data_IF_130395142332
#
_entry.id   IF_130395142332
#
_cell.length_a   1.000
_cell.length_b   1.000
_cell.length_c   1.000
_cell.angle_alpha   90.00
_cell.angle_beta   90.00
_cell.angle_gamma   90.00
#
_symmetry.space_group_name_H-M   'P 1'
#
loop_
_entity.id
_entity.type
_entity.pdbx_description
1 polymer ?
#
# COMPACT_ATOMS: atom_id res chain seq x y z
N UNK A 1 -6.25 -7.25 14.80
CA UNK A 1 -6.49 -6.60 16.43
C UNK A 1 -7.69 -6.12 16.36
N UNK A 2 -7.50 -5.00 15.78
CA UNK A 2 -8.98 -4.72 15.52
C UNK A 2 -10.37 -4.97 15.75
N UNK A 3 -10.31 -6.13 14.68
CA UNK A 3 -11.35 -6.98 14.43
C UNK A 3 -11.81 -7.87 15.68
N UNK A 4 -10.75 -8.29 16.59
CA UNK A 4 -10.51 -9.28 17.63
C UNK A 4 -11.25 -8.51 18.92
N UNK A 5 -10.88 -7.01 19.25
CA UNK A 5 -11.50 -5.93 20.02
C UNK A 5 -13.32 -6.09 19.40
N UNK A 6 -13.67 -5.76 17.88
CA UNK A 6 -14.67 -5.50 18.27
C UNK A 6 -16.09 -7.10 18.20
N UNK A 7 -14.90 -7.62 18.56
CA UNK A 7 -15.58 -9.36 18.44
C UNK A 7 -16.12 -9.57 19.88
N UNK A 8 -14.72 -9.56 20.87
CA UNK A 8 -14.98 -9.61 22.08
C UNK A 8 -15.00 -8.58 23.34
N UNK A 9 -14.93 -7.31 22.53
CA UNK A 9 -14.63 -6.24 23.76
C UNK A 9 -13.25 -6.30 24.36
N UNK A 10 -12.49 -6.91 24.29
CA UNK A 10 -10.96 -6.82 25.02
C UNK A 10 -10.46 -5.64 24.52
N UNK A 11 -10.40 -4.88 25.55
CA UNK A 11 -9.16 -3.42 25.30
C UNK A 11 -8.34 -3.52 25.04
N UNK A 12 -7.32 -4.92 25.20
CA UNK A 12 -6.04 -5.18 25.09
C UNK A 12 -5.84 -5.12 23.77
N UNK A 13 -6.74 -5.80 22.55
CA UNK A 13 -6.49 -5.38 21.42
C UNK A 13 -5.99 -4.35 20.73
N UNK A 14 -7.38 -3.69 20.82
CA UNK A 14 -7.29 -2.22 20.72
C UNK A 14 -5.55 -1.46 21.00
N UNK A 15 -5.48 -1.72 22.02
CA UNK A 15 -4.01 -0.99 22.60
C UNK A 15 -2.87 -1.66 21.91
N UNK A 16 -2.66 -2.54 22.12
CA UNK A 16 -1.93 -3.34 21.23
C UNK A 16 -1.63 -2.90 19.58
N UNK A 17 -3.20 -2.64 18.95
CA UNK A 17 -2.80 -2.12 17.65
C UNK A 17 -2.99 -0.95 17.59
N UNK A 18 -2.99 -0.11 18.34
CA UNK A 18 -2.82 1.34 18.43
C UNK A 18 -1.09 1.55 18.63
N UNK A 19 -0.62 1.21 19.78
CA UNK A 19 0.96 1.18 20.17
C UNK A 19 1.80 0.60 19.31
N UNK A 20 1.53 -0.50 18.33
CA UNK A 20 1.89 -1.17 16.96
C UNK A 20 2.16 -0.36 16.16
N UNK A 21 1.03 0.70 15.71
CA UNK A 21 0.86 1.55 14.90
C UNK A 21 1.80 2.81 14.99
N UNK A 22 2.10 3.21 16.33
CA UNK A 22 2.56 4.32 16.39
C UNK A 22 4.05 3.95 16.73
N UNK A 23 4.88 2.72 17.24
CA UNK A 23 5.73 2.55 16.69
C UNK A 23 6.53 2.12 15.70
N UNK A 24 5.58 1.79 14.68
CA UNK A 24 5.86 1.50 12.89
C UNK A 24 6.55 2.97 12.72
N UNK A 25 5.16 3.89 12.85
CA UNK A 25 4.78 5.30 12.65
C UNK A 25 6.44 5.91 12.98
N UNK A 26 7.18 5.62 14.37
CA UNK A 26 8.19 6.47 14.89
C UNK A 26 9.43 5.61 14.12
N UNK A 27 9.18 4.22 13.96
CA UNK A 27 10.84 4.11 13.41
C UNK A 27 10.82 3.72 12.13
N UNK A 28 9.92 3.10 11.51
CA UNK A 28 9.57 2.78 10.15
C UNK A 28 9.56 3.67 9.04
N UNK A 29 9.90 4.94 9.41
CA UNK A 29 9.44 6.36 8.18
C UNK A 29 10.86 7.09 8.61
N UNK A 30 11.35 7.20 7.29
CA UNK A 30 12.32 8.56 6.96
C UNK A 30 11.76 10.06 7.13
N UNK A 31 11.96 10.68 7.13
CA UNK A 31 11.91 12.49 6.67
C UNK A 31 10.85 12.64 6.09
N UNK A 32 10.96 12.05 4.54
CA UNK A 32 10.32 12.07 3.84
C UNK A 32 9.38 11.33 3.19
N UNK A 33 9.21 10.21 4.24
CA UNK A 33 7.96 9.94 4.43
C UNK A 33 8.23 8.06 4.13
N UNK A 34 9.22 7.51 3.39
CA UNK A 34 9.18 6.57 2.74
C UNK A 34 9.82 5.59 3.88
N UNK A 35 9.24 4.40 3.47
CA UNK A 35 9.56 3.03 4.56
C UNK A 35 10.79 2.53 5.01
N UNK A 36 11.70 2.02 6.15
CA UNK A 36 12.44 1.13 5.83
C UNK A 36 11.40 -0.06 5.48
N UNK A 37 11.95 -1.00 5.35
CA UNK A 37 11.35 -2.53 5.50
C UNK A 37 11.07 -3.49 6.68
N UNK A 38 12.24 -3.31 7.39
CA UNK A 38 12.38 -4.29 8.63
C UNK A 38 13.14 -3.54 9.83
N UNK A 39 12.79 -3.39 11.06
CA UNK A 39 13.29 -3.13 11.83
C UNK A 39 13.67 -3.84 12.98
N UNK A 40 15.04 -4.05 13.03
CA UNK A 40 15.04 -5.10 14.33
C UNK A 40 14.84 -4.27 15.81
N UNK A 41 14.18 -4.95 16.77
CA UNK A 41 14.47 -4.48 17.92
C UNK A 41 15.45 -5.25 19.41
N UNK A 42 15.69 -4.86 19.87
CA UNK A 42 16.45 -5.19 21.09
C UNK A 42 14.72 -5.94 22.09
N UNK A 43 14.90 -7.14 22.35
CA UNK A 43 13.68 -7.88 22.69
C UNK A 43 13.78 -7.28 24.40
N UNK A 44 15.04 -6.78 24.98
CA UNK A 44 14.38 -6.41 26.54
C UNK A 44 14.35 -4.86 26.47
N UNK A 45 15.06 -4.02 25.51
CA UNK A 45 14.73 -2.74 26.39
C UNK A 45 13.73 -1.93 25.17
N UNK A 46 13.46 -2.57 24.46
CA UNK A 46 12.60 -2.20 22.92
C UNK A 46 13.21 -1.49 21.90
N UNK A 47 14.92 -1.42 21.90
CA UNK A 47 15.61 -0.49 21.67
C UNK A 47 15.67 -0.63 19.65
N UNK A 48 15.77 0.33 18.52
CA UNK A 48 16.05 -0.16 17.16
C UNK A 48 17.79 -0.50 17.42
N UNK A 49 18.21 -1.87 16.47
CA UNK A 49 19.23 -1.93 16.61
C UNK A 49 19.57 -1.93 15.56
N UNK A 50 18.75 -2.26 14.22
CA UNK A 50 19.13 -2.17 12.89
C UNK A 50 17.81 -1.85 12.06
N UNK A 51 18.35 -1.24 10.68
CA UNK A 51 17.24 -0.81 9.92
C UNK A 51 17.39 -0.91 8.34
N UNK A 52 16.52 -2.49 8.03
CA UNK A 52 17.13 -3.43 7.02
C UNK A 52 16.08 -3.22 5.91
N UNK A 53 16.33 -3.93 4.79
CA UNK A 53 15.36 -4.30 3.62
C UNK A 53 15.61 -6.18 4.00
N UNK A 54 14.50 -6.82 3.82
CA UNK A 54 14.60 -7.89 3.12
C UNK A 54 13.91 -8.09 1.51
N UNK A 55 12.99 -7.75 0.81
CA UNK A 55 12.44 -7.67 -0.28
C UNK A 55 12.80 -6.60 -0.93
N UNK A 56 13.18 -5.33 -0.26
CA UNK A 56 13.27 -4.09 -1.04
C UNK A 56 15.10 -4.04 -1.75
N UNK A 57 15.86 -3.33 -2.38
CA UNK A 57 16.99 -3.13 -2.90
C UNK A 57 17.75 -3.13 -2.55
N UNK A 58 18.00 -2.05 -1.42
CA UNK A 58 18.87 -2.17 -0.09
C UNK A 58 17.94 -1.42 1.09
N UNK A 59 18.93 -0.82 2.03
CA UNK A 59 18.20 -0.62 3.54
C UNK A 59 18.01 0.87 3.53
N UNK A 60 18.76 1.71 2.36
CA UNK A 60 18.14 2.91 1.95
C UNK A 60 17.45 3.07 1.24
N UNK A 61 16.78 1.81 0.37
CA UNK A 61 15.45 2.21 -0.18
C UNK A 61 14.14 2.68 -0.12
N UNK A 62 13.51 2.52 -0.66
CA UNK A 62 11.76 2.49 -0.85
C UNK A 62 11.33 1.29 -1.50
N UNK A 63 11.13 0.17 -0.75
CA UNK A 63 10.47 -1.17 -1.45
C UNK A 63 8.89 -0.42 -1.91
N UNK A 64 8.46 -0.67 -3.54
CA UNK A 64 7.30 -0.05 -3.07
C UNK A 64 5.85 -0.59 -2.70
N UNK A 65 5.80 -1.87 -2.78
CA UNK A 65 4.86 -2.94 -1.88
C UNK A 65 5.04 -2.28 -0.29
N UNK A 66 6.32 -1.99 0.10
CA UNK A 66 6.30 -1.67 1.54
C UNK A 66 5.64 -0.34 1.75
N UNK A 67 5.64 0.77 0.99
CA UNK A 67 4.88 1.91 0.69
C UNK A 67 3.61 1.80 0.46
N UNK A 68 3.02 1.05 -0.16
CA UNK A 68 1.49 0.64 -0.21
C UNK A 68 1.08 0.01 0.64
N UNK A 69 1.72 -0.89 1.43
CA UNK A 69 1.30 -1.29 2.81
C UNK A 69 1.18 -0.15 3.49
N UNK A 70 1.79 0.30 3.90
CA UNK A 70 2.16 1.94 4.76
C UNK A 70 0.78 2.26 5.09
N UNK A 71 0.29 3.04 3.48
CA UNK A 71 -1.12 3.86 2.82
C UNK A 71 -1.82 3.39 3.21
N UNK A 72 -2.00 1.73 3.02
CA UNK A 72 -3.08 1.12 3.55
C UNK A 72 -3.18 0.82 4.90
N UNK A 73 -2.22 0.37 5.41
CA UNK A 73 -2.57 0.11 6.70
C UNK A 73 -2.83 1.36 7.63
N UNK A 74 -1.95 2.68 7.57
CA UNK A 74 -2.63 4.13 8.15
C UNK A 74 -4.22 4.49 7.92
N UNK A 75 -4.14 4.37 6.48
CA UNK A 75 -6.03 4.60 6.18
C UNK A 75 -6.72 3.75 6.99
N UNK A 76 -6.55 2.40 7.55
CA UNK A 76 -7.34 1.02 7.49
C UNK A 76 -7.34 1.98 9.69
N UNK A 77 -6.08 2.29 10.25
CA UNK A 77 -5.84 2.35 11.59
C UNK A 77 -6.64 3.61 12.02
N UNK A 78 -6.45 4.53 11.10
CA UNK A 78 -7.74 6.37 10.70
C UNK A 78 -9.50 5.22 10.90
N UNK A 79 -9.65 4.26 10.09
CA UNK A 79 -11.34 4.02 10.30
C UNK A 79 -11.22 3.56 11.52
N UNK A 80 -10.70 2.43 12.36
CA UNK A 80 -10.64 1.99 13.42
C UNK A 80 -10.58 2.58 14.80
N UNK A 81 -10.46 4.09 14.17
CA UNK A 81 -9.80 4.47 15.51
C UNK A 81 -10.03 6.08 15.74
N UNK A 82 -10.79 6.70 14.53
CA UNK A 82 -10.59 7.97 14.25
C UNK A 82 -9.21 9.00 14.87
N UNK A 83 -7.89 8.67 15.32
CA UNK A 83 -7.25 9.40 15.48
C UNK A 83 -6.33 9.89 14.48
N UNK A 84 -6.34 10.90 14.43
CA UNK A 84 -6.06 11.98 12.91
C UNK A 84 -4.19 11.94 12.87
N UNK A 85 -3.59 11.21 13.50
CA UNK A 85 -2.10 11.14 13.73
C UNK A 85 -1.79 9.85 12.30
N UNK A 86 -3.19 9.02 12.52
CA UNK A 86 -3.06 7.77 11.17
C UNK A 86 -3.55 8.28 10.15
N UNK A 87 -4.51 9.60 9.98
CA UNK A 87 -5.00 10.00 8.62
C UNK A 87 -4.05 10.75 7.92
N UNK A 88 -3.10 11.63 9.12
CA UNK A 88 -1.74 12.73 8.39
C UNK A 88 -0.88 11.85 7.82
N UNK A 89 -0.40 10.53 8.48
CA UNK A 89 0.25 9.44 8.12
C UNK A 89 -0.06 8.76 6.84
N UNK A 90 -1.02 8.52 6.60
CA UNK A 90 -1.79 7.89 5.74
C UNK A 90 -1.63 8.87 4.26
N UNK A 91 -1.65 10.02 4.36
CA UNK A 91 -1.62 11.73 3.61
C UNK A 91 -0.30 11.71 2.73
N UNK A 92 0.84 11.74 3.74
CA UNK A 92 1.85 12.28 3.81
C UNK A 92 2.61 11.01 2.89
N UNK A 93 2.07 9.65 3.25
CA UNK A 93 2.80 8.24 2.50
C UNK A 93 2.29 8.25 0.98
N UNK A 94 1.04 9.10 0.90
CA UNK A 94 0.35 9.20 -0.17
C UNK A 94 0.75 10.17 -1.28
N UNK A 95 1.77 11.57 -0.51
CA UNK A 95 2.29 12.46 -1.33
C UNK A 95 3.39 11.98 -1.16
N UNK A 96 4.35 10.96 -1.03
CA UNK A 96 5.76 10.18 -0.74
C UNK A 96 5.29 9.56 -2.50
N UNK A 97 4.51 8.79 -2.71
CA UNK A 97 4.18 7.57 -3.18
C UNK A 97 3.93 8.75 -4.88
N UNK A 98 3.19 9.66 -4.85
CA UNK A 98 2.88 10.19 -5.86
C UNK A 98 3.41 11.70 -6.58
N UNK A 99 4.75 11.53 -5.90
CA UNK A 99 5.25 12.56 -5.65
C UNK A 99 6.93 12.36 -6.17
N UNK A 100 7.10 10.89 -6.09
CA UNK A 100 8.22 10.05 -6.45
C UNK A 100 9.01 9.99 -7.99
N UNK A 101 9.61 10.73 -8.45
CA UNK A 101 10.28 10.77 -9.73
C UNK A 101 10.20 9.90 -10.59
N UNK A 102 10.51 8.65 -10.03
CA UNK A 102 10.69 7.43 -10.50
C UNK A 102 9.44 6.65 -10.64
N UNK A 103 8.63 7.00 -9.98
CA UNK A 103 6.75 7.05 -10.50
C UNK A 103 6.47 6.83 -11.88
N UNK A 104 6.06 5.76 -12.88
CA UNK A 104 5.99 6.03 -14.27
C UNK A 104 4.67 6.52 -14.31
N UNK A 105 4.45 7.08 -15.59
CA UNK A 105 3.10 7.79 -16.05
C UNK A 105 2.23 6.90 -16.10
N UNK A 106 1.78 5.24 -16.04
CA UNK A 106 0.88 4.44 -15.33
C UNK A 106 0.75 4.22 -14.43
N UNK A 107 1.39 5.06 -13.20
CA UNK A 107 0.99 4.96 -11.73
C UNK A 107 1.32 3.26 -10.98
N UNK A 108 1.80 2.74 -11.99
CA UNK A 108 2.40 1.34 -11.61
C UNK A 108 3.55 1.22 -11.45
N UNK A 109 4.14 0.92 -10.66
CA UNK A 109 5.81 1.23 -9.90
C UNK A 109 6.54 0.13 -10.09
N UNK A 110 7.49 0.50 -10.61
CA UNK A 110 8.91 -0.77 -10.26
C UNK A 110 8.61 -0.98 -8.86
N UNK A 111 9.53 -2.45 -8.16
CA UNK A 111 9.07 -2.85 -7.66
C UNK A 111 10.31 -2.41 -6.22
N UNK A 112 10.80 -1.91 -6.80
CA UNK A 112 11.71 -0.83 -5.34
C UNK A 112 11.78 0.87 -6.58
N UNK A 113 11.38 1.97 -5.72
CA UNK A 113 11.66 3.32 -5.90
C UNK A 113 12.75 3.64 -6.44
N UNK A 114 14.07 3.06 -5.95
CA UNK A 114 15.15 3.46 -5.97
C UNK A 114 15.96 2.18 -7.01
N UNK A 115 15.50 0.90 -7.18
CA UNK A 115 15.67 -0.27 -8.16
C UNK A 115 17.17 0.79 -9.10
N UNK A 116 18.13 0.33 -9.64
CA UNK A 116 19.09 0.70 -10.28
C UNK A 116 19.03 1.03 -11.72
N UNK A 117 18.36 -0.15 -12.12
CA UNK A 117 17.98 -0.26 -13.89
C UNK A 117 16.46 0.30 -14.29
N UNK A 118 16.26 1.20 -13.32
CA UNK A 118 15.17 2.01 -13.84
C UNK A 118 15.66 2.71 -15.21
N UNK A 119 15.11 2.37 -15.99
CA UNK A 119 13.29 2.37 -16.85
C UNK A 119 13.23 0.71 -17.18
N UNK A 120 14.15 0.00 -16.73
CA UNK A 120 14.32 -1.14 -17.25
C UNK A 120 13.96 -2.74 -16.08
N UNK A 121 13.59 -2.23 -15.28
CA UNK A 121 12.72 -3.18 -13.91
C UNK A 121 11.99 -3.02 -13.96
N UNK A 122 11.49 -4.71 -13.04
CA UNK A 122 9.95 -5.10 -13.11
C UNK A 122 8.98 -4.73 -12.54
N UNK A 123 7.89 -4.31 -12.63
CA UNK A 123 7.25 -3.67 -11.80
C UNK A 123 6.42 -4.13 -11.09
N UNK A 124 5.60 -3.72 -10.41
CA UNK A 124 4.88 -4.58 -9.05
C UNK A 124 3.47 -4.07 -9.03
N UNK A 125 2.95 -4.77 -10.21
CA UNK A 125 1.24 -4.52 -9.96
C UNK A 125 0.80 -4.86 -8.34
N UNK A 126 1.17 -5.64 -7.45
CA UNK A 126 0.31 -6.04 -6.26
C UNK A 126 0.54 -4.59 -5.54
N UNK A 127 1.43 -3.98 -5.89
CA UNK A 127 1.90 -2.16 -5.10
C UNK A 127 0.85 -1.61 -5.68
N UNK A 128 0.51 -1.32 -7.02
CA UNK A 128 -0.22 -0.35 -7.68
C UNK A 128 -1.73 -1.02 -6.88
N UNK A 129 -2.35 -2.29 -7.17
CA UNK A 129 -3.49 -2.97 -6.68
C UNK A 129 -3.93 -2.17 -5.32
N UNK A 130 -2.71 -2.55 -3.85
CA UNK A 130 -2.99 -2.19 -2.73
C UNK A 130 -3.37 -0.83 -2.54
N UNK A 131 -2.75 0.14 -3.42
CA UNK A 131 -2.52 1.65 -3.49
C UNK A 131 -4.00 2.08 -3.94
N UNK A 132 -4.03 1.79 -5.07
CA UNK A 132 -5.72 2.25 -5.49
C UNK A 132 -6.71 1.71 -4.32
N UNK A 133 -6.58 0.59 -3.86
CA UNK A 133 -7.85 0.23 -2.75
C UNK A 133 -7.72 1.09 -1.61
N UNK A 134 -6.38 1.46 -1.34
CA UNK A 134 -6.13 2.56 -0.05
C UNK A 134 -6.76 3.58 -0.19
N UNK A 135 -6.30 4.27 -1.85
CA UNK A 135 -7.03 5.42 -2.33
C UNK A 135 -8.44 5.96 -2.36
N UNK A 136 -9.22 4.90 -2.41
CA UNK A 136 -10.83 5.12 -2.67
C UNK A 136 -11.24 5.33 -1.12
N UNK A 137 -10.25 4.35 -0.32
CA UNK A 137 -10.74 4.24 1.20
C UNK A 137 -10.15 5.83 1.81
N UNK A 138 -9.19 6.19 1.62
CA UNK A 138 -8.52 7.63 2.19
C UNK A 138 -9.41 8.86 1.66
N UNK A 139 -9.85 8.61 0.52
CA UNK A 139 -10.84 9.89 -0.37
C UNK A 139 -12.29 10.00 0.76
N UNK A 140 -12.53 9.22 1.26
CA UNK A 140 -13.41 9.39 2.23
C UNK A 140 -13.50 9.86 3.74
N UNK A 141 -12.43 10.27 3.75
CA UNK A 141 -11.70 10.78 5.04
C UNK A 141 -10.83 11.96 4.45
N UNK A 142 -10.32 12.69 3.40
CA UNK A 142 -9.76 14.03 3.30
C UNK A 142 -10.74 14.23 2.18
N UNK A 143 -11.70 15.32 2.62
CA UNK A 143 -12.67 15.83 1.60
C UNK A 143 -11.93 16.80 0.25
N UNK A 144 -10.74 17.54 1.15
CA UNK A 144 -9.53 18.80 0.69
C UNK A 144 -8.96 18.03 -0.30
N UNK A 145 -8.57 16.47 -0.34
CA UNK A 145 -7.91 16.13 -2.04
C UNK A 145 -8.62 14.91 -2.20
N UNK A 146 -10.29 14.84 -1.74
CA UNK A 146 -10.57 13.89 -2.78
C UNK A 146 -10.88 13.82 -3.86
N UNK A 147 -11.04 14.35 -4.67
CA UNK A 147 -11.05 14.07 -5.80
C UNK A 147 -9.14 13.63 -6.34
N UNK A 148 -8.41 14.28 -6.14
CA UNK A 148 -6.95 13.72 -6.22
C UNK A 148 -6.50 12.44 -6.36
N UNK A 149 -6.94 11.78 -5.18
CA UNK A 149 -7.36 10.41 -4.41
C UNK A 149 -7.93 9.27 -5.37
N UNK A 150 -9.12 9.57 -5.77
CA UNK A 150 -10.14 8.95 -6.87
C UNK A 150 -9.57 9.13 -8.17
N UNK A 151 -8.98 10.12 -8.37
CA UNK A 151 -8.74 10.41 -10.03
C UNK A 151 -7.48 9.66 -10.35
N UNK A 152 -6.28 9.44 -9.23
CA UNK A 152 -5.34 8.70 -9.15
C UNK A 152 -5.94 6.90 -8.98
N UNK A 153 -6.39 6.67 -8.00
CA UNK A 153 -7.06 5.31 -8.16
C UNK A 153 -7.73 4.78 -9.75
N UNK A 154 -8.62 5.75 -9.72
CA UNK A 154 -9.43 5.31 -11.16
C UNK A 154 -8.28 5.13 -12.50
N UNK A 155 -6.87 6.04 -12.64
CA UNK A 155 -6.02 5.89 -13.45
C UNK A 155 -5.15 4.47 -13.51
N UNK A 156 -4.74 4.06 -12.33
CA UNK A 156 -4.16 2.77 -11.28
C UNK A 156 -4.83 2.06 -12.27
N UNK A 157 -6.33 1.39 -11.61
CA UNK A 157 -7.59 0.48 -12.14
C UNK A 157 -7.39 0.69 -13.52
N UNK A 158 -7.65 1.62 -14.37
CA UNK A 158 -7.71 1.62 -15.90
C UNK A 158 -6.21 1.48 -16.43
N UNK A 159 -5.49 1.37 -15.99
CA UNK A 159 -3.91 0.91 -16.70
C UNK A 159 -3.74 -0.75 -15.90
N UNK A 160 -4.04 -0.71 -14.79
CA UNK A 160 -4.08 -2.35 -14.86
C UNK A 160 -5.08 -3.24 -15.70
N UNK A 161 -6.19 -2.95 -15.66
CA UNK A 161 -7.18 -3.10 -16.99
C UNK A 161 -7.10 -3.56 -17.97
N UNK A 162 -6.39 -2.33 -18.75
CA UNK A 162 -5.81 -2.71 -20.23
C UNK A 162 -4.87 -3.01 -20.37
N UNK A 163 -3.81 -3.10 -19.73
CA UNK A 163 -2.26 -3.34 -19.73
C UNK A 163 -1.75 -4.64 -19.15
N UNK A 164 -2.39 -5.07 -17.59
CA UNK A 164 -1.81 -5.97 -16.91
C UNK A 164 -2.59 -7.15 -17.01
N UNK A 165 -3.95 -6.75 -17.19
CA UNK A 165 -4.46 -8.30 -17.21
C UNK A 165 -4.07 -9.34 -17.89
N UNK A 166 -4.31 -10.53 -17.01
CA UNK A 166 -3.98 -11.85 -17.62
C UNK A 166 -5.36 -11.83 -18.87
N UNK A 167 -5.05 -13.10 -20.11
CA UNK A 167 -6.48 -13.42 -21.09
C UNK A 167 -6.74 -14.56 -20.03
N UNK A 168 -8.22 -14.21 -20.35
CA UNK A 168 -9.51 -15.45 -19.90
C UNK A 168 -8.85 -16.65 -20.50
N UNK A 169 -8.81 -17.88 -19.37
CA UNK A 169 -8.39 -18.89 -19.06
C UNK A 169 -6.77 -19.21 -19.80
N UNK A 170 -6.43 -17.95 -19.03
CA UNK A 170 -4.98 -18.64 -19.47
C UNK A 170 -4.07 -17.95 -17.40
N UNK A 171 -3.07 -18.44 -17.56
CA UNK A 171 -2.50 -17.61 -16.35
C UNK A 171 -2.67 -18.80 -14.75
N UNK A 172 -3.34 -19.46 -15.13
CA UNK A 172 -3.87 -20.49 -14.13
C UNK A 172 -5.43 -19.68 -13.58
N UNK A 173 -5.85 -19.04 -14.00
CA UNK A 173 -6.92 -17.93 -13.72
C UNK A 173 -6.70 -16.72 -12.78
N UNK A 174 -5.25 -16.37 -12.51
CA UNK A 174 -5.22 -15.08 -12.39
C UNK A 174 -6.11 -13.77 -13.40
N UNK A 175 -6.17 -12.64 -12.75
CA UNK A 175 -6.59 -11.31 -13.14
C UNK A 175 -5.77 -10.99 -13.76
N UNK A 176 -4.26 -10.68 -12.87
CA UNK A 176 -3.37 -9.82 -13.35
C UNK A 176 -2.01 -10.18 -13.47
N UNK A 177 -0.93 -9.87 -14.08
CA UNK A 177 0.20 -10.11 -14.70
C UNK A 177 0.95 -9.11 -13.87
N UNK A 178 2.39 -9.05 -13.89
CA UNK A 178 3.50 -8.27 -13.71
C UNK A 178 3.64 -8.17 -12.32
N UNK A 179 3.35 -8.87 -11.10
CA UNK A 179 3.57 -8.81 -9.59
C UNK A 179 5.80 -9.21 -9.81
N UNK A 180 5.88 -8.21 -8.75
CA UNK A 180 7.05 -8.96 -8.14
C UNK A 180 7.18 -8.74 -6.69
N UNK A 181 7.05 -10.29 -6.20
CA UNK A 181 7.39 -10.89 -4.57
C UNK A 181 9.00 -10.30 -3.88
N UNK A 182 9.93 -10.85 -4.68
CA UNK A 182 11.02 -10.66 -4.13
C UNK A 182 12.34 -11.07 -5.26
N UNK A 183 12.57 -9.68 -5.36
CA UNK A 183 13.38 -9.72 -6.73
C UNK A 183 14.94 -9.98 -6.49
N UNK A 184 15.17 -9.89 -4.90
CA UNK A 184 16.28 -9.81 -4.29
C UNK A 184 16.81 -10.94 -4.42
N UNK A 185 15.68 -11.83 -3.53
CA UNK A 185 15.89 -13.55 -3.59
C UNK A 185 15.45 -14.11 -4.80
N UNK A 186 15.38 -13.92 -6.08
CA UNK A 186 14.97 -13.98 -7.40
C UNK A 186 13.73 -15.18 -7.15
N UNK A 187 13.32 -14.66 -6.37
CA UNK A 187 10.97 -15.10 -6.03
C UNK A 187 10.11 -14.38 -6.61
N UNK A 188 9.50 -15.55 -6.97
CA UNK A 188 8.30 -14.22 -8.04
C UNK A 188 8.50 -12.88 -8.24
N UNK A 189 9.25 -13.04 -9.72
CA UNK A 189 9.69 -11.89 -10.06
C UNK A 189 9.16 -11.63 -11.57
N UNK A 190 8.11 -10.65 -11.84
CA UNK A 190 7.38 -10.52 -13.01
C UNK A 190 6.47 -11.32 -13.15
N UNK A 191 5.46 -12.50 -12.11
CA UNK A 191 4.89 -13.65 -12.35
C UNK A 191 3.54 -12.80 -11.51
N UNK A 192 2.39 -13.45 -11.91
CA UNK A 192 0.68 -13.33 -11.51
C UNK A 192 0.87 -13.52 -9.73
N UNK A 193 0.50 -12.92 -8.60
CA UNK A 193 0.48 -13.33 -7.58
C UNK A 193 -1.22 -12.71 -6.53
N UNK A 194 -1.23 -13.54 -6.09
CA UNK A 194 -3.04 -13.27 -5.83
C UNK A 194 -3.25 -12.30 -5.07
N UNK A 195 -2.44 -11.74 -4.05
CA UNK A 195 -2.97 -10.62 -3.38
C UNK A 195 -2.86 -9.53 -3.93
N UNK A 196 -2.66 -9.65 -5.78
CA UNK A 196 -2.58 -8.31 -6.36
C UNK A 196 -3.99 -8.56 -6.97
N UNK A 197 -4.58 -9.68 -7.29
CA UNK A 197 -5.89 -10.18 -7.69
C UNK A 197 -6.95 -9.70 -6.35
N UNK A 198 -6.50 -9.81 -4.90
CA UNK A 198 -7.47 -9.47 -3.97
C UNK A 198 -7.65 -8.21 -3.85
N UNK A 199 -6.68 -7.46 -4.04
CA UNK A 199 -6.44 -5.81 -3.71
C UNK A 199 -7.22 -4.88 -5.34
N UNK A 200 -7.39 -5.34 -6.05
CA UNK A 200 -7.74 -5.47 -7.21
C UNK A 200 -9.29 -5.56 -7.20
N UNK A 201 -9.77 -6.44 -7.04
CA UNK A 201 -11.10 -6.33 -6.91
C UNK A 201 -11.42 -5.80 -5.54
N UNK A 202 -10.96 -5.86 -4.61
CA UNK A 202 -11.29 -4.80 -3.29
C UNK A 202 -11.49 -3.62 -3.82
N UNK A 203 -10.41 -2.98 -4.81
CA UNK A 203 -10.68 -1.54 -5.14
C UNK A 203 -12.00 -1.19 -6.12
N UNK A 204 -11.85 -2.00 -6.63
CA UNK A 204 -13.30 -2.02 -7.86
C UNK A 204 -14.59 -2.23 -7.34
N UNK A 205 -14.71 -2.90 -6.05
CA UNK A 205 -15.68 -2.57 -4.71
C UNK A 205 -15.96 -1.54 -4.28
N UNK A 206 -14.57 -0.94 -3.72
CA UNK A 206 -14.40 0.56 -3.38
C UNK A 206 -15.25 1.43 -4.35
N UNK A 207 -14.88 1.34 -5.39
CA UNK A 207 -15.30 2.32 -6.53
C UNK A 207 -16.42 2.53 -6.47
N UNK A 208 -17.00 1.59 -7.24
CA UNK A 208 -18.26 0.98 -7.36
C UNK A 208 -19.45 1.33 -5.80
N UNK A 209 -18.95 1.43 -4.98
CA UNK A 209 -19.70 1.76 -3.52
C UNK A 209 -20.00 3.21 -3.66
N UNK A 210 -18.19 3.97 -3.51
CA UNK A 210 -18.22 5.53 -4.13
C UNK A 210 -19.19 6.32 -4.95
N UNK A 211 -19.11 5.39 -6.56
CA UNK A 211 -19.89 6.01 -7.19
C UNK A 211 -21.61 5.38 -6.99
N UNK A 212 -22.12 4.75 -6.13
CA UNK A 212 -23.41 4.37 -5.71
C UNK A 212 -23.91 5.82 -4.94
N UNK A 213 -22.96 5.62 -3.91
CA UNK A 213 -23.05 7.09 -2.87
C UNK A 213 -23.19 8.38 -3.09
N UNK A 214 -22.52 8.49 -4.45
CA UNK A 214 -22.39 9.87 -5.41
C UNK A 214 -23.59 9.59 -6.02
N UNK A 215 -24.30 8.74 -6.41
CA UNK A 215 -25.48 9.42 -7.12
C UNK A 215 -26.61 9.24 -6.22
N UNK A 216 -26.67 8.92 -4.85
CA UNK A 216 -27.71 9.03 -3.92
C UNK A 216 -27.94 10.47 -3.74
N UNK A 217 -26.82 11.33 -3.84
CA UNK A 217 -27.19 12.80 -3.78
C UNK A 217 -27.24 13.64 -4.53
N UNK A 218 -27.84 12.96 -5.51
CA UNK A 218 -27.79 13.99 -6.64
C UNK A 218 -29.45 13.82 -7.40
#
# INVERSE_FOLDING_TARGET
>A
LFWAFRTNGDSIFYQVAVDHARTTMKNHFRKDYSSYHVIDYDTLTGAVLHKNTHQGYSDASAWSRGQAWGLYGYTMCYRETGLPEFLERAKQIASYIFSNPTLPDDLIPYWDYNAPGIPDEPRDVSAATVTASALYELSMYDETNRTGYVDRADRILENLTNRYRASVGKDCGFLLLHSTGSKTHGSEVDVPIVYADYYYLEALLRKAKLEKEGTALL
#
